data_IF_904835980330
#
_entry.id   IF_904835980330
#
_cell.length_a   1.000
_cell.length_b   1.000
_cell.length_c   1.000
_cell.angle_alpha   90.00
_cell.angle_beta   90.00
_cell.angle_gamma   90.00
#
_symmetry.space_group_name_H-M   'P 1'
#
loop_
_entity.id
_entity.type
_entity.pdbx_description
1 polymer ?
#
# COMPACT_ATOMS: atom_id res chain seq x y z
N UNK A 1 2.87 39.04 0.61
CA UNK A 1 2.70 38.62 2.12
C UNK A 1 1.53 37.88 2.00
N UNK A 2 1.64 36.51 2.67
CA UNK A 2 0.80 35.29 2.44
C UNK A 2 0.19 35.63 3.95
N UNK A 3 -1.32 36.23 4.21
CA UNK A 3 -2.06 36.29 5.42
C UNK A 3 -1.50 34.84 6.15
N UNK A 4 -1.52 34.59 7.63
CA UNK A 4 -1.51 33.70 8.08
C UNK A 4 -3.17 32.94 7.55
N UNK A 5 -3.45 31.79 7.47
CA UNK A 5 -4.44 31.13 7.69
C UNK A 5 -5.35 32.01 9.23
N UNK A 6 -6.49 32.47 8.60
CA UNK A 6 -7.44 32.93 10.05
C UNK A 6 -7.83 31.38 10.83
N UNK A 7 -7.34 30.87 12.02
CA UNK A 7 -8.11 30.18 12.93
C UNK A 7 -9.03 30.04 12.89
N UNK A 8 -10.10 28.98 12.79
CA UNK A 8 -10.79 28.69 13.56
C UNK A 8 -11.40 29.34 14.99
N UNK A 9 -12.40 30.87 14.64
CA UNK A 9 -12.49 30.89 16.23
C UNK A 9 -13.83 30.94 16.80
N UNK A 10 -14.80 30.82 16.07
CA UNK A 10 -16.36 30.95 15.74
C UNK A 10 -16.93 29.95 15.11
N UNK A 11 -18.48 29.62 15.48
CA UNK A 11 -19.13 29.00 14.45
C UNK A 11 -19.64 29.70 13.56
N UNK A 12 -19.65 30.89 12.88
CA UNK A 12 -19.69 31.14 11.69
C UNK A 12 -18.40 31.16 10.90
N UNK A 13 -16.81 30.99 11.88
CA UNK A 13 -15.80 30.14 10.74
C UNK A 13 -16.07 28.78 10.36
N UNK A 14 -16.57 27.93 11.38
CA UNK A 14 -17.33 26.52 10.69
C UNK A 14 -18.16 26.18 9.78
N UNK A 15 -19.36 27.35 10.20
CA UNK A 15 -20.62 27.51 8.65
C UNK A 15 -19.76 27.65 7.54
N UNK A 16 -18.48 29.18 7.31
CA UNK A 16 -18.08 29.30 6.18
C UNK A 16 -17.10 28.67 5.87
N UNK A 17 -16.42 27.65 6.62
CA UNK A 17 -15.76 26.67 5.61
C UNK A 17 -16.73 25.66 4.93
N UNK A 18 -17.54 25.14 5.81
CA UNK A 18 -18.48 24.06 5.37
C UNK A 18 -19.08 24.58 3.88
N UNK A 19 -19.63 25.75 4.36
CA UNK A 19 -20.18 26.38 2.66
C UNK A 19 -19.36 26.27 1.73
N UNK A 20 -17.95 26.21 1.58
CA UNK A 20 -17.15 25.78 0.44
C UNK A 20 -17.60 24.68 -0.06
N UNK A 21 -17.99 24.07 0.75
CA UNK A 21 -18.11 22.19 0.26
C UNK A 21 -17.02 21.65 -0.14
N UNK A 22 -17.26 20.56 -0.95
CA UNK A 22 -15.60 19.47 -0.82
C UNK A 22 -15.36 20.22 -2.04
N UNK A 23 -13.38 20.14 -2.39
CA UNK A 23 -13.28 20.69 -3.23
C UNK A 23 -13.42 19.86 -4.69
N UNK A 24 -13.43 20.73 -5.52
CA UNK A 24 -14.18 19.82 -6.95
C UNK A 24 -13.09 19.32 -7.90
N UNK A 25 -11.81 19.99 -7.58
CA UNK A 25 -10.61 19.28 -8.64
C UNK A 25 -9.96 18.55 -7.75
N UNK A 26 -10.10 17.15 -6.95
CA UNK A 26 -9.65 16.35 -6.61
C UNK A 26 -9.48 15.12 -6.99
N UNK A 27 -8.76 14.34 -7.15
CA UNK A 27 -8.20 12.94 -8.17
C UNK A 27 -9.90 11.39 -7.05
N UNK A 28 -10.06 11.27 -8.16
CA UNK A 28 -11.38 9.96 -7.41
C UNK A 28 -10.73 8.89 -6.40
N UNK A 29 -9.34 8.86 -7.01
CA UNK A 29 -8.77 7.56 -6.45
C UNK A 29 -6.91 8.01 -5.85
N UNK A 30 -6.33 7.09 -5.38
CA UNK A 30 -5.09 7.23 -4.81
C UNK A 30 -4.17 6.93 -6.00
N UNK A 31 -4.92 5.83 -6.89
CA UNK A 31 -4.08 5.75 -8.33
C UNK A 31 -4.21 6.76 -9.19
N UNK A 32 -5.47 7.59 -9.41
CA UNK A 32 -5.75 9.09 -10.34
C UNK A 32 -4.52 9.54 -9.54
N UNK A 33 -4.79 9.70 -8.36
CA UNK A 33 -3.63 11.33 -7.90
C UNK A 33 -2.17 11.05 -8.05
N UNK A 34 -1.93 9.89 -8.39
CA UNK A 34 -0.08 9.28 -8.68
C UNK A 34 0.03 9.48 -10.25
N UNK A 35 -1.40 9.14 -10.87
CA UNK A 35 -1.41 9.31 -12.26
C UNK A 35 -1.05 10.80 -12.90
N UNK A 36 -2.03 11.52 -12.05
CA UNK A 36 -1.92 12.81 -12.19
C UNK A 36 -0.46 14.20 -12.19
N UNK A 37 0.20 13.42 -10.68
CA UNK A 37 1.42 13.55 -10.25
C UNK A 37 2.55 12.65 -11.59
N UNK A 38 2.14 12.03 -11.86
CA UNK A 38 3.40 10.98 -13.07
C UNK A 38 3.09 12.12 -14.16
N UNK A 39 2.35 12.40 -14.75
CA UNK A 39 1.74 13.26 -16.07
C UNK A 39 2.67 15.02 -16.18
N UNK A 40 2.15 15.53 -15.10
CA UNK A 40 2.91 16.77 -14.61
C UNK A 40 4.33 16.51 -13.84
N UNK A 41 4.94 15.06 -13.48
CA UNK A 41 6.68 15.39 -13.38
C UNK A 41 6.91 13.74 -13.26
N UNK A 42 7.05 13.27 -14.60
CA UNK A 42 7.03 12.19 -14.36
C UNK A 42 8.87 11.36 -14.21
N UNK A 43 9.46 12.22 -14.41
CA UNK A 43 10.78 11.98 -14.18
C UNK A 43 11.47 12.45 -12.28
N UNK A 44 10.38 12.72 -11.55
CA UNK A 44 10.60 13.08 -10.32
C UNK A 44 10.81 11.88 -9.30
N UNK A 45 11.82 11.78 -8.57
CA UNK A 45 11.92 10.80 -7.84
C UNK A 45 10.47 10.66 -6.69
N UNK A 46 9.91 9.52 -6.72
CA UNK A 46 8.27 9.18 -6.01
C UNK A 46 8.76 8.03 -5.05
N UNK A 47 9.40 6.63 -5.08
CA UNK A 47 9.76 6.07 -3.96
C UNK A 47 11.35 5.80 -4.36
N UNK A 48 11.77 5.87 -3.04
CA UNK A 48 13.47 5.93 -2.71
C UNK A 48 13.58 4.40 -1.90
N UNK A 49 14.21 3.22 -1.64
CA UNK A 49 14.39 1.81 -0.92
C UNK A 49 15.88 1.32 -0.77
N UNK A 50 16.08 1.07 0.19
CA UNK A 50 17.43 0.76 0.48
C UNK A 50 16.98 -0.40 1.72
N UNK A 51 17.53 -1.46 1.39
CA UNK A 51 17.61 -2.85 2.24
C UNK A 51 18.22 -2.61 3.70
N UNK A 52 19.51 -1.98 3.98
CA UNK A 52 20.04 -1.58 5.05
C UNK A 52 20.61 -0.66 4.90
N UNK A 53 20.56 0.34 6.12
CA UNK A 53 21.06 1.28 6.66
C UNK A 53 22.39 1.73 6.04
N UNK A 54 23.10 1.31 6.03
CA UNK A 54 24.51 1.68 4.82
C UNK A 54 24.38 1.83 3.56
N UNK A 55 23.43 1.48 3.02
CA UNK A 55 23.17 1.87 1.71
C UNK A 55 22.00 2.87 1.25
N UNK A 56 22.26 3.96 2.66
CA UNK A 56 21.01 5.02 2.49
C UNK A 56 21.67 5.74 0.64
N UNK A 57 23.13 5.94 0.85
CA UNK A 57 23.40 6.41 0.27
C UNK A 57 23.23 6.36 -1.39
N UNK A 58 23.25 4.75 -1.76
CA UNK A 58 22.94 4.60 -3.27
C UNK A 58 21.37 4.28 -3.16
N UNK A 59 20.41 4.17 -2.55
CA UNK A 59 18.89 4.15 -2.90
C UNK A 59 18.37 3.50 -4.26
N UNK A 60 17.80 2.38 -4.26
CA UNK A 60 17.29 2.27 -5.66
C UNK A 60 16.01 2.87 -5.34
N UNK A 61 15.57 3.69 -6.57
CA UNK A 61 14.67 4.95 -6.63
C UNK A 61 13.50 4.56 -8.10
N UNK A 62 12.43 4.97 -7.68
CA UNK A 62 11.68 4.55 -8.68
C UNK A 62 11.25 5.93 -8.79
N UNK A 63 11.14 6.87 -10.46
CA UNK A 63 10.19 8.13 -10.65
C UNK A 63 8.64 8.10 -10.64
N UNK A 64 7.88 8.54 -10.71
CA UNK A 64 6.61 8.75 -10.46
C UNK A 64 5.99 8.28 -11.80
N UNK A 65 6.61 8.32 -13.20
CA UNK A 65 6.26 7.34 -14.35
C UNK A 65 6.40 5.78 -13.87
N UNK A 66 8.10 5.49 -13.42
CA UNK A 66 7.63 4.12 -13.34
C UNK A 66 6.95 3.46 -11.74
N UNK A 67 6.47 4.20 -10.51
CA UNK A 67 6.08 3.53 -9.40
C UNK A 67 4.72 3.46 -10.14
N UNK A 68 3.96 4.38 -10.86
CA UNK A 68 2.77 4.04 -12.13
C UNK A 68 3.11 3.05 -12.74
N UNK A 69 3.78 2.79 -13.21
CA UNK A 69 3.44 1.74 -14.35
C UNK A 69 4.00 0.30 -13.27
N UNK A 70 4.71 0.35 -12.59
CA UNK A 70 4.29 -0.85 -11.33
C UNK A 70 3.24 -1.24 -10.45
N UNK A 71 2.74 0.25 -9.90
CA UNK A 71 1.29 0.16 -9.70
C UNK A 71 0.44 -0.71 -10.74
N UNK A 72 0.17 -0.26 -12.23
CA UNK A 72 -0.56 -0.71 -13.45
C UNK A 72 -0.50 -2.19 -13.49
N UNK A 73 0.90 -2.99 -12.93
CA UNK A 73 1.28 -3.98 -13.76
C UNK A 73 0.51 -4.84 -12.34
N UNK A 74 0.60 -4.27 -11.29
CA UNK A 74 0.51 -4.96 -9.65
C UNK A 74 -1.59 -5.20 -9.65
N UNK A 75 -2.25 -3.94 -9.96
CA UNK A 75 -3.65 -3.74 -10.71
C UNK A 75 -3.53 -5.24 -11.42
N UNK A 76 -3.13 -5.50 -12.92
CA UNK A 76 -3.30 -5.94 -13.65
C UNK A 76 -2.99 -7.56 -13.59
N UNK A 77 -1.85 -7.53 -12.61
CA UNK A 77 -1.61 -8.57 -12.38
C UNK A 77 -2.85 -9.50 -11.53
N UNK A 78 -3.24 -8.63 -10.10
CA UNK A 78 -4.62 -9.05 -9.50
C UNK A 78 -5.89 -9.46 -10.09
N UNK A 79 -6.29 -8.71 -11.34
CA UNK A 79 -7.22 -8.49 -12.57
C UNK A 79 -7.19 -9.75 -13.05
N UNK A 80 -5.64 -10.63 -13.24
CA UNK A 80 -5.81 -11.86 -14.05
C UNK A 80 -5.92 -12.55 -13.27
N UNK A 81 -5.93 -12.60 -12.04
CA UNK A 81 -6.47 -13.54 -11.16
C UNK A 81 -8.13 -13.88 -10.71
N UNK A 82 -8.62 -13.12 -11.33
CA UNK A 82 -9.53 -12.83 -11.48
C UNK A 82 -10.45 -11.50 -10.69
N UNK A 83 -9.43 -10.90 -9.84
CA UNK A 83 -9.97 -9.52 -8.93
C UNK A 83 -11.11 -8.57 -10.11
N UNK A 84 -11.94 -8.15 -9.17
CA UNK A 84 -12.82 -7.11 -9.40
C UNK A 84 -13.12 -6.31 -8.25
N UNK A 85 -14.01 -4.75 -8.45
CA UNK A 85 -13.90 -3.95 -7.60
C UNK A 85 -14.17 -4.19 -6.01
N UNK A 86 -15.15 -5.41 -5.47
CA UNK A 86 -15.32 -6.45 -4.56
C UNK A 86 -14.58 -7.20 -4.31
N UNK A 87 -13.40 -7.86 -4.82
CA UNK A 87 -12.36 -8.61 -4.63
C UNK A 87 -11.59 -8.15 -3.32
N UNK A 88 -11.38 -8.47 -2.17
CA UNK A 88 -10.73 -8.51 -1.28
C UNK A 88 -8.93 -9.21 -1.52
N UNK A 89 -8.16 -8.12 -1.22
CA UNK A 89 -6.72 -8.35 -1.44
C UNK A 89 -5.88 -8.15 -0.04
N UNK A 90 -6.10 -9.32 0.50
CA UNK A 90 -5.22 -9.17 1.66
C UNK A 90 -3.55 -9.30 2.04
N UNK A 91 -3.42 -8.47 2.78
CA UNK A 91 -1.51 -8.59 2.35
C UNK A 91 -1.15 -8.33 4.12
N UNK A 92 -0.21 -9.02 4.28
CA UNK A 92 0.78 -9.07 5.05
C UNK A 92 2.46 -9.26 4.37
N UNK A 93 2.56 -8.02 4.55
CA UNK A 93 4.31 -7.48 4.00
C UNK A 93 5.33 -6.77 4.93
N UNK A 94 5.77 -6.72 5.05
CA UNK A 94 7.18 -6.00 5.72
C UNK A 94 7.12 -4.37 4.57
N UNK A 95 7.97 -3.53 4.99
CA UNK A 95 7.93 -1.85 4.42
C UNK A 95 8.97 -2.13 3.11
N UNK A 96 8.29 -2.91 1.86
CA UNK A 96 9.20 -3.30 0.65
C UNK A 96 8.90 -2.40 -0.66
N UNK A 97 8.97 -2.10 -1.09
CA UNK A 97 8.75 -1.63 -2.67
C UNK A 97 7.76 -2.11 -3.29
N UNK A 98 7.61 -3.73 -2.59
CA UNK A 98 6.28 -4.58 -3.62
C UNK A 98 5.51 -3.99 -2.97
N UNK A 99 5.24 -3.91 -1.26
CA UNK A 99 4.07 -3.33 -0.54
C UNK A 99 3.31 -1.98 -0.71
N UNK A 100 3.92 -1.38 -1.61
CA UNK A 100 3.49 0.04 -1.77
C UNK A 100 2.78 -0.25 -3.44
N UNK A 101 3.14 -1.26 -4.18
CA UNK A 101 2.78 -2.04 -5.55
C UNK A 101 1.66 -2.54 -5.27
N UNK A 102 1.16 -3.51 -4.12
CA UNK A 102 0.33 -3.80 -3.43
C UNK A 102 -0.85 -2.96 -3.09
N UNK A 103 -0.41 -2.40 -2.14
CA UNK A 103 -0.88 -1.15 -1.65
C UNK A 103 -2.26 -0.47 -2.93
N UNK A 104 -1.05 0.40 -4.32
CA UNK A 104 -2.18 0.72 -4.97
C UNK A 104 -2.38 0.28 -6.05
N UNK A 105 -1.61 -1.16 -6.22
CA UNK A 105 -2.16 -1.87 -7.45
C UNK A 105 -3.32 -2.78 -6.98
N UNK A 106 -3.64 -3.05 -5.90
CA UNK A 106 -4.67 -3.81 -5.23
C UNK A 106 -5.98 -2.79 -5.01
N UNK A 107 -5.75 -1.72 -4.41
CA UNK A 107 -6.54 -0.75 -4.81
C UNK A 107 -7.60 -0.79 -5.80
N UNK A 108 -6.54 -0.73 -6.98
CA UNK A 108 -6.86 -0.06 -8.37
C UNK A 108 -7.55 -1.30 -8.89
N UNK A 109 -7.37 -2.59 -8.55
CA UNK A 109 -7.55 -3.86 -9.09
C UNK A 109 -9.27 -4.00 -8.15
N UNK A 110 -9.75 -3.89 -6.73
CA UNK A 110 -10.44 -4.54 -5.80
C UNK A 110 -10.05 -3.48 -4.46
N UNK A 111 -10.29 -3.90 -3.19
CA UNK A 111 -9.98 -3.86 -1.91
C UNK A 111 -8.87 -4.30 -1.45
N UNK A 112 -7.92 -3.50 -1.05
CA UNK A 112 -6.96 -3.68 -0.07
C UNK A 112 -7.27 -4.10 1.25
N UNK A 113 -6.76 -4.89 1.76
CA UNK A 113 -6.65 -5.61 3.20
C UNK A 113 -5.54 -5.56 3.58
N UNK A 114 -4.76 -4.78 4.92
CA UNK A 114 -3.54 -4.63 5.36
C UNK A 114 -3.65 -5.45 6.61
N UNK A 115 -2.56 -6.73 7.04
CA UNK A 115 -2.49 -7.17 8.22
C UNK A 115 -1.79 -7.29 9.13
N UNK A 116 -1.65 -7.44 10.27
CA UNK A 116 -0.44 -7.03 11.18
C UNK A 116 0.33 -8.58 10.81
N UNK A 117 1.57 -8.48 10.50
CA UNK A 117 2.80 -10.10 10.56
C UNK A 117 2.68 -10.32 12.29
N UNK A 118 2.68 -9.56 13.17
CA UNK A 118 2.48 -10.02 14.60
C UNK A 118 1.39 -10.77 14.92
N UNK A 119 0.24 -10.89 14.30
CA UNK A 119 -0.78 -11.56 14.68
C UNK A 119 -0.79 -12.93 14.24
N UNK A 120 -1.35 -13.61 15.00
CA UNK A 120 -1.21 -15.70 15.14
C UNK A 120 -1.88 -16.27 14.09
N UNK A 121 -1.74 -17.22 13.65
CA UNK A 121 -2.36 -18.04 12.12
C UNK A 121 -4.31 -17.52 12.53
N UNK A 122 -4.56 -18.53 13.78
CA UNK A 122 -6.28 -18.23 13.98
C UNK A 122 -6.56 -16.57 13.95
N UNK A 123 -6.03 -15.68 14.44
CA UNK A 123 -6.61 -14.38 14.21
C UNK A 123 -6.59 -13.87 12.74
N UNK A 124 -5.13 -13.97 11.91
CA UNK A 124 -5.16 -14.30 10.54
C UNK A 124 -6.26 -14.74 9.60
N UNK A 125 -7.09 -15.83 9.96
CA UNK A 125 -8.01 -16.50 9.69
C UNK A 125 -9.30 -15.84 9.74
N UNK A 126 -9.48 -15.87 11.07
CA UNK A 126 -10.60 -15.13 11.50
C UNK A 126 -10.72 -13.71 10.78
N UNK A 127 -9.67 -12.82 10.37
CA UNK A 127 -9.88 -11.89 9.83
C UNK A 127 -10.43 -11.51 7.99
N UNK A 128 -9.45 -12.40 7.49
CA UNK A 128 -9.36 -13.16 6.32
C UNK A 128 -11.15 -13.63 5.97
N UNK A 129 -11.13 -14.74 7.17
CA UNK A 129 -12.63 -14.90 6.23
C UNK A 129 -14.11 -13.63 6.88
N UNK A 130 -13.74 -13.11 7.67
CA UNK A 130 -14.69 -11.53 7.85
C UNK A 130 -14.29 -10.71 6.80
N UNK A 131 -13.76 -11.03 6.40
CA UNK A 131 -12.96 -10.02 5.05
C UNK A 131 -13.46 -10.73 3.72
N UNK A 132 -13.70 -11.98 3.66
CA UNK A 132 -14.03 -12.52 2.41
C UNK A 132 -12.73 -12.25 1.31
N UNK A 133 -11.90 -12.36 2.07
CA UNK A 133 -10.75 -12.39 1.15
C UNK A 133 -10.36 -13.66 0.17
N UNK A 134 -10.06 -13.25 -0.81
CA UNK A 134 -9.89 -14.05 -2.17
C UNK A 134 -8.01 -14.62 -2.79
N UNK A 135 -7.39 -13.30 -2.36
CA UNK A 135 -6.32 -13.30 -2.82
C UNK A 135 -4.97 -12.67 -0.95
N UNK A 136 -3.90 -13.73 -1.31
CA UNK A 136 -3.38 -13.37 -0.22
C UNK A 136 -2.01 -13.18 -0.64
N UNK A 137 -1.67 -12.10 -0.38
CA UNK A 137 -0.02 -11.60 -0.66
C UNK A 137 1.04 -11.64 0.36
N UNK A 138 1.72 -12.26 0.29
CA UNK A 138 2.50 -12.18 1.94
C UNK A 138 4.22 -12.54 1.70
N UNK A 139 4.93 -12.92 2.38
CA UNK A 139 6.60 -13.12 1.82
C UNK A 139 6.54 -14.45 1.18
N UNK A 140 7.35 -14.99 0.05
CA UNK A 140 7.88 -16.14 0.21
C UNK A 140 9.12 -16.49 1.47
N UNK A 141 9.10 -17.60 1.64
CA UNK A 141 9.68 -18.35 2.48
C UNK A 141 10.88 -18.07 2.57
N UNK A 142 11.40 -17.54 3.99
CA UNK A 142 12.61 -16.49 4.55
C UNK A 142 13.65 -16.86 5.38
N UNK A 143 14.91 -16.84 5.79
CA UNK A 143 14.97 -16.73 6.85
C UNK A 143 15.03 -15.90 7.98
N UNK A 144 14.76 -15.89 9.34
CA UNK A 144 14.63 -15.01 9.98
C UNK A 144 13.27 -14.42 9.75
N UNK A 145 12.16 -14.87 9.31
CA UNK A 145 10.44 -14.67 9.34
C UNK A 145 9.97 -15.80 9.58
N UNK A 146 8.59 -15.90 10.02
CA UNK A 146 7.76 -16.90 9.75
C UNK A 146 6.30 -16.76 9.28
N UNK A 147 6.17 -15.50 8.85
CA UNK A 147 5.05 -14.89 7.94
C UNK A 147 4.42 -15.66 6.85
N UNK A 148 5.48 -16.47 6.54
CA UNK A 148 4.99 -17.39 5.30
C UNK A 148 4.18 -18.69 6.13
N UNK A 149 4.74 -19.31 6.78
CA UNK A 149 4.59 -20.18 7.88
C UNK A 149 2.86 -19.85 8.48
N UNK A 150 2.78 -18.69 8.90
CA UNK A 150 1.44 -17.55 10.01
C UNK A 150 0.70 -18.06 8.37
N UNK A 151 0.97 -17.56 7.38
CA UNK A 151 -0.39 -17.03 6.32
C UNK A 151 -0.51 -18.68 5.89
N UNK A 152 0.13 -19.63 5.55
CA UNK A 152 0.05 -21.02 4.99
C UNK A 152 -0.89 -21.90 5.97
N UNK A 153 -0.91 -21.78 7.18
CA UNK A 153 -1.68 -22.02 8.88
C UNK A 153 -2.90 -21.29 8.50
N UNK A 154 -2.80 -19.96 7.97
CA UNK A 154 -4.65 -19.58 8.36
C UNK A 154 -4.69 -19.58 7.20
N UNK A 155 -4.68 -19.58 5.97
CA UNK A 155 -5.79 -19.79 4.69
C UNK A 155 -5.84 -21.70 4.50
N UNK A 156 -5.52 -22.70 5.84
CA UNK A 156 -5.96 -23.72 5.60
C UNK A 156 -7.34 -24.15 6.11
N UNK A 157 -7.49 -23.09 6.77
CA UNK A 157 -9.14 -22.33 7.27
C UNK A 157 -10.42 -21.48 6.95
N UNK A 158 -9.90 -21.35 6.03
CA UNK A 158 -10.50 -19.90 5.09
C UNK A 158 -10.71 -20.66 3.72
N UNK A 159 -11.94 -20.56 2.76
CA UNK A 159 -12.87 -21.11 1.61
C UNK A 159 -12.61 -20.18 0.79
N UNK A 160 -12.39 -19.04 1.32
CA UNK A 160 -12.70 -17.60 0.32
C UNK A 160 -11.39 -17.69 -0.23
N UNK A 161 -10.23 -17.69 0.30
CA UNK A 161 -9.00 -17.35 -0.44
C UNK A 161 -8.62 -18.55 -1.87
N UNK A 162 -8.25 -18.26 -2.35
CA UNK A 162 -7.88 -19.07 -4.12
C UNK A 162 -7.09 -18.27 -4.32
N UNK A 163 -6.23 -17.30 -4.27
CA UNK A 163 -4.74 -17.42 -4.59
C UNK A 163 -3.61 -16.58 -3.45
N UNK A 164 -3.01 -17.61 -3.61
CA UNK A 164 -1.64 -16.79 -2.26
C UNK A 164 -0.40 -16.42 -3.38
N UNK A 165 -0.11 -14.98 -3.33
CA UNK A 165 0.96 -14.45 -3.97
C UNK A 165 2.09 -13.89 -3.19
N UNK A 166 3.29 -14.38 -3.49
CA UNK A 166 4.32 -14.55 -2.73
C UNK A 166 5.21 -13.17 -3.69
N UNK A 167 5.81 -12.41 -2.07
CA UNK A 167 6.97 -11.47 -2.34
C UNK A 167 8.21 -12.38 -1.99
N UNK A 168 9.05 -11.92 -3.27
CA UNK A 168 10.34 -13.39 -2.56
C UNK A 168 11.73 -12.04 -2.16
N UNK A 169 11.93 -12.10 -0.75
CA UNK A 169 13.21 -11.03 -0.24
C UNK A 169 14.19 -11.59 -0.46
N UNK A 170 14.50 -12.55 -1.35
CA UNK A 170 15.63 -12.91 -1.89
C UNK A 170 16.44 -12.13 -2.94
N UNK A 171 15.16 -11.63 -3.88
CA UNK A 171 15.56 -10.75 -4.68
C UNK A 171 15.83 -9.80 -4.66
N UNK A 172 15.70 -8.63 -3.19
CA UNK A 172 16.41 -7.71 -2.67
C UNK A 172 17.84 -7.78 -1.63
N UNK A 173 17.92 -9.37 -1.68
CA UNK A 173 18.90 -9.73 -0.53
C UNK A 173 20.31 -9.65 -1.28
N UNK A 174 21.66 -9.40 -1.45
CA UNK A 174 22.21 -9.77 -2.02
C UNK A 174 23.24 -11.48 -1.55
N UNK A 175 23.47 -12.36 -2.06
CA UNK A 175 23.68 -13.58 -1.75
C UNK A 175 22.84 -14.35 -1.16
N UNK A 176 21.24 -14.14 -1.09
CA UNK A 176 20.34 -14.89 -0.68
C UNK A 176 19.68 -15.98 -1.84
N UNK A 177 19.26 -16.91 -1.35
CA UNK A 177 18.81 -17.97 -2.60
C UNK A 177 17.25 -17.49 -2.13
N UNK A 178 16.30 -17.94 -2.80
CA UNK A 178 14.92 -17.84 -3.10
C UNK A 178 14.73 -18.83 -2.49
N UNK A 179 13.28 -19.47 -1.76
CA UNK A 179 13.23 -20.32 -1.61
C UNK A 179 11.95 -20.96 -2.96
N UNK A 180 11.79 -21.90 -2.83
CA UNK A 180 10.52 -22.75 -3.64
C UNK A 180 9.40 -22.12 -3.82
N UNK A 181 8.81 -21.54 -4.63
CA UNK A 181 7.24 -21.29 -4.35
C UNK A 181 6.90 -22.60 -3.37
N UNK A 182 5.72 -21.94 -2.37
CA UNK A 182 5.39 -23.09 -1.22
C UNK A 182 6.29 -23.32 -0.51
N UNK A 183 7.48 -23.49 -0.14
CA UNK A 183 8.34 -23.79 0.81
C UNK A 183 8.04 -25.34 1.11
N UNK A 184 8.33 -25.62 2.14
CA UNK A 184 8.10 -26.90 2.78
C UNK A 184 6.64 -27.11 2.85
N UNK A 185 5.26 -26.42 2.99
CA UNK A 185 4.21 -26.33 3.21
C UNK A 185 3.42 -26.48 1.96
N UNK A 186 2.71 -27.23 1.91
CA UNK A 186 1.86 -27.26 0.53
C UNK A 186 0.33 -27.01 1.42
N UNK A 187 0.09 -26.04 0.16
CA UNK A 187 -1.21 -25.25 0.60
C UNK A 187 -2.65 -26.62 0.29
N UNK A 188 -3.56 -25.99 0.55
CA UNK A 188 -4.76 -27.26 0.42
C UNK A 188 -4.82 -26.91 -0.95
N UNK A 189 -5.65 -27.98 -1.66
CA UNK A 189 -6.00 -28.19 -3.22
C UNK A 189 -7.35 -27.19 -3.57
N UNK A 190 -7.24 -26.75 -4.47
CA UNK A 190 -7.92 -25.39 -4.73
C UNK A 190 -7.26 -24.03 -4.74
N UNK A 191 -6.28 -23.52 -3.60
CA UNK A 191 -5.33 -22.44 -3.47
C UNK A 191 -3.95 -22.26 -4.38
N UNK A 192 -4.28 -21.71 -5.59
CA UNK A 192 -3.64 -21.47 -6.64
C UNK A 192 -1.98 -20.38 -5.64
N UNK A 193 -0.93 -20.93 -6.11
CA UNK A 193 0.41 -20.03 -5.55
C UNK A 193 1.29 -19.50 -6.78
N UNK A 194 1.57 -18.52 -6.15
CA UNK A 194 2.16 -17.26 -7.72
C UNK A 194 3.29 -16.84 -7.02
N UNK A 195 4.46 -16.27 -7.95
CA UNK A 195 5.19 -15.57 -7.72
C UNK A 195 4.74 -14.16 -8.30
N UNK A 196 5.09 -13.05 -7.18
CA UNK A 196 4.07 -11.33 -7.63
C UNK A 196 5.19 -11.09 -8.91
N UNK A 197 6.75 -11.11 -8.84
CA UNK A 197 7.39 -10.32 -9.49
C UNK A 197 7.16 -10.99 -10.82
N UNK A 198 7.29 -12.54 -11.10
CA UNK A 198 6.46 -13.31 -12.24
C UNK A 198 5.54 -12.69 -12.86
N UNK A 199 4.14 -12.42 -12.20
CA UNK A 199 2.96 -12.49 -12.62
C UNK A 199 2.69 -10.88 -12.65
N UNK A 200 3.28 -9.79 -12.51
CA UNK A 200 3.80 -8.26 -12.93
C UNK A 200 4.26 -8.36 -14.35
N UNK A 201 5.20 -9.12 -14.48
CA UNK A 201 6.32 -8.60 -15.41
C UNK A 201 5.38 -9.06 -16.75
N UNK A 202 4.85 -9.99 -17.25
CA UNK A 202 3.79 -10.21 -18.34
C UNK A 202 2.25 -8.87 -18.38
N UNK A 203 2.39 -8.02 -17.67
CA UNK A 203 1.24 -6.93 -17.81
C UNK A 203 1.85 -5.75 -18.42
N UNK A 204 0.81 -5.24 -18.86
CA UNK A 204 1.11 -3.84 -19.40
C UNK A 204 1.08 -2.77 -18.22
N UNK A 205 1.47 -1.90 -18.31
CA UNK A 205 2.34 -0.89 -17.58
C UNK A 205 1.50 0.58 -17.75
N UNK A 206 0.70 0.92 -18.77
CA UNK A 206 0.06 2.70 -19.24
C UNK A 206 -0.88 2.43 -19.22
N UNK A 207 -2.04 1.23 -18.64
CA UNK A 207 -3.42 0.88 -18.50
C UNK A 207 -3.62 0.37 -18.08
N UNK A 208 -5.42 0.06 -16.95
CA UNK A 208 -5.61 -1.06 -16.37
C UNK A 208 -6.24 -1.63 -17.84
N UNK A 209 -5.77 -2.84 -17.34
CA UNK A 209 -6.77 -4.10 -18.22
C UNK A 209 -8.10 -4.34 -18.16
N UNK A 210 -8.04 -4.04 -17.03
CA UNK A 210 -10.09 -4.26 -16.45
C UNK A 210 -10.67 -3.27 -17.10
N UNK A 211 -10.42 -2.36 -17.34
CA UNK A 211 -10.94 -0.98 -18.17
C UNK A 211 -11.93 -0.31 -16.94
N UNK A 212 -11.37 -0.32 -15.80
CA UNK A 212 -11.81 -0.05 -14.50
C UNK A 212 -12.03 1.65 -14.54
N UNK A 213 -13.34 2.28 -13.95
CA UNK A 213 -13.07 3.80 -13.74
C UNK A 213 -13.42 3.76 -12.23
N UNK A 214 -12.44 3.59 -11.65
CA UNK A 214 -12.85 3.76 -9.87
C UNK A 214 -13.42 5.24 -9.38
N UNK A 215 -14.70 4.95 -8.60
CA UNK A 215 -15.23 5.73 -8.17
C UNK A 215 -14.50 6.16 -6.90
N UNK A 216 -15.18 7.49 -6.27
CA UNK A 216 -14.40 8.03 -5.29
C UNK A 216 -15.56 6.91 -4.01
N UNK A 217 -16.51 6.76 -4.05
CA UNK A 217 -17.33 5.86 -3.15
C UNK A 217 -17.07 4.36 -3.46
N UNK A 218 -16.39 3.62 -3.89
CA UNK A 218 -16.09 2.54 -4.20
C UNK A 218 -15.39 2.14 -3.04
N UNK A 219 -15.33 1.13 -2.38
CA UNK A 219 -14.38 0.58 -1.01
C UNK A 219 -12.53 0.44 -1.73
N UNK A 220 -11.84 0.94 -1.25
CA UNK A 220 -9.95 1.34 -1.62
C UNK A 220 -9.40 -0.19 -0.32
N UNK A 221 -9.93 0.28 0.74
CA UNK A 221 -9.40 -0.67 1.77
C UNK A 221 -9.90 -0.81 3.14
N UNK A 222 -9.72 -1.78 3.89
CA UNK A 222 -10.17 -2.64 5.03
C UNK A 222 -8.72 -2.83 5.77
N UNK A 223 -9.04 -2.37 7.24
CA UNK A 223 -8.36 -2.42 8.37
C UNK A 223 -8.90 -3.07 9.44
N UNK A 224 -7.86 -4.14 10.37
CA UNK A 224 -8.36 -4.71 11.35
C UNK A 224 -8.24 -4.12 12.67
N UNK A 225 -8.82 -3.76 13.05
CA UNK A 225 -9.36 -3.01 14.39
C UNK A 225 -9.27 -3.97 15.51
N UNK A 226 -8.45 -3.85 16.61
CA UNK A 226 -8.66 -4.41 17.90
C UNK A 226 -10.39 -3.88 18.53
N UNK A 227 -11.09 -5.37 18.92
CA UNK A 227 -11.97 -4.88 19.36
C UNK A 227 -12.13 -5.47 20.89
N UNK A 228 -12.76 -4.86 21.90
CA UNK A 228 -12.58 -5.33 23.11
C UNK A 228 -13.83 -6.78 23.34
N UNK A 229 -14.69 -6.61 22.59
CA UNK A 229 -15.25 -7.61 22.32
C UNK A 229 -14.99 -9.33 21.84
N UNK A 230 -13.77 -9.60 21.68
CA UNK A 230 -13.14 -10.52 21.08
C UNK A 230 -12.94 -11.13 19.60
N UNK A 231 -14.65 -10.50 18.74
CA UNK A 231 -14.79 -10.90 17.28
C UNK A 231 -13.60 -9.33 17.18
N UNK A 232 -13.22 -10.32 15.37
CA UNK A 232 -12.55 -8.96 14.72
C UNK A 232 -13.79 -7.87 14.30
N UNK A 233 -12.81 -6.46 14.10
CA UNK A 233 -13.61 -5.38 14.06
C UNK A 233 -13.00 -4.57 12.08
N UNK A 234 -13.68 -4.67 10.95
CA UNK A 234 -12.96 -3.98 10.25
C UNK A 234 -13.11 -3.18 10.06
N UNK A 235 -12.84 -2.35 9.69
CA UNK A 235 -13.13 -0.63 9.26
C UNK A 235 -12.84 -0.71 8.30
N UNK A 236 -13.98 -0.10 7.33
CA UNK A 236 -13.77 0.08 5.68
C UNK A 236 -14.12 1.39 5.52
N UNK A 237 -12.84 1.81 4.02
CA UNK A 237 -12.73 3.02 3.35
C UNK A 237 -12.95 3.12 2.44
N UNK A 238 -13.49 4.21 1.40
CA UNK A 238 -13.85 4.36 0.47
C UNK A 238 -12.27 5.49 -0.11
N UNK A 239 -12.55 5.24 -1.95
CA UNK A 239 -11.38 5.74 -2.73
C UNK A 239 -11.34 7.34 -1.94
N UNK A 240 -12.29 7.79 -1.54
CA UNK A 240 -12.46 9.28 -1.20
C UNK A 240 -12.17 9.78 0.29
N UNK A 241 -12.46 8.11 1.05
CA UNK A 241 -11.19 8.84 2.15
C UNK A 241 -9.97 8.59 2.40
N UNK A 242 -9.60 7.86 1.17
CA UNK A 242 -7.71 8.06 0.86
C UNK A 242 -7.75 9.25 0.37
N UNK A 243 -8.45 9.88 -0.54
CA UNK A 243 -7.84 11.56 -1.23
C UNK A 243 -8.25 12.24 0.08
N UNK A 244 -9.11 11.82 0.62
CA UNK A 244 -8.90 13.47 2.06
C UNK A 244 -8.16 13.39 2.73
N UNK A 245 -8.00 12.06 3.56
CA UNK A 245 -6.32 12.21 4.66
C UNK A 245 -5.33 12.75 3.70
N UNK A 246 -4.95 12.31 2.47
CA UNK A 246 -4.26 12.77 1.47
C UNK A 246 -4.33 14.38 1.53
N UNK A 247 -5.22 14.87 0.95
CA UNK A 247 -5.55 16.80 0.95
C UNK A 247 -5.33 16.88 2.22
N UNK A 248 -5.96 16.30 3.53
CA UNK A 248 -5.86 16.57 4.47
C UNK A 248 -4.33 17.16 5.36
N UNK A 249 -3.89 16.25 5.43
CA UNK A 249 -2.34 16.14 5.07
C UNK A 249 -1.37 16.89 4.57
N UNK A 250 -1.59 17.10 3.34
CA UNK A 250 -1.21 17.82 2.40
C UNK A 250 -1.19 19.35 3.18
N UNK A 251 -2.20 19.91 3.37
CA UNK A 251 -2.26 21.22 3.96
C UNK A 251 -1.86 21.63 5.14
N UNK A 252 -1.54 20.47 6.06
CA UNK A 252 -0.95 20.37 7.40
C UNK A 252 0.88 20.26 7.05
N UNK A 253 1.19 19.20 6.10
CA UNK A 253 2.78 19.66 5.28
C UNK A 253 2.92 20.57 4.64
N UNK A 254 1.99 21.26 3.68
CA UNK A 254 2.55 22.40 3.23
C UNK A 254 2.89 23.46 3.61
N UNK A 255 3.12 23.74 4.74
CA UNK A 255 3.99 24.63 5.97
C UNK A 255 5.39 24.08 6.08
N UNK A 256 5.70 22.87 6.09
CA UNK A 256 6.44 21.92 6.86
C UNK A 256 7.44 21.80 5.03
N UNK A 257 6.90 21.33 4.42
CA UNK A 257 7.99 20.57 3.03
C UNK A 257 7.40 21.32 1.89
N UNK A 258 8.33 22.26 1.30
CA UNK A 258 8.70 22.67 0.52
C UNK A 258 8.00 22.28 -0.58
N UNK A 259 7.43 23.10 -1.86
CA UNK A 259 7.02 22.20 -3.55
C UNK A 259 8.51 21.92 -3.97
N UNK A 260 8.62 20.79 -4.23
CA UNK A 260 9.67 20.37 -5.00
C UNK A 260 11.32 20.55 -4.13
N UNK A 261 11.49 20.22 -3.07
CA UNK A 261 12.64 20.17 -2.51
C UNK A 261 12.99 18.97 -1.98
N UNK A 262 14.53 18.21 -2.81
CA UNK A 262 14.85 17.06 -2.76
C UNK A 262 15.02 16.74 -0.85
N UNK A 263 13.96 16.11 -0.60
CA UNK A 263 14.04 15.62 1.25
C UNK A 263 15.18 15.07 1.36
N UNK A 264 15.88 15.45 1.45
CA UNK A 264 17.67 14.58 2.57
C UNK A 264 17.36 15.25 4.05
N UNK A 265 16.35 15.50 4.44
CA UNK A 265 16.64 15.48 6.20
C UNK A 265 17.80 14.97 6.43
N UNK A 266 19.01 15.56 6.54
CA UNK A 266 20.14 15.09 7.44
C UNK A 266 19.55 16.03 8.31
N UNK A 267 19.46 15.08 9.59
CA UNK A 267 19.55 15.79 10.65
C UNK A 267 20.91 16.33 11.12
N UNK A 268 20.73 17.99 10.99
CA UNK A 268 22.22 18.34 11.43
C UNK A 268 21.84 18.53 12.94
N UNK A 269 22.50 17.78 13.88
CA UNK A 269 22.88 17.80 15.02
C UNK A 269 24.19 19.09 15.18
N UNK A 270 23.91 20.37 15.04
CA UNK A 270 25.09 21.55 15.34
C UNK A 270 25.39 21.10 17.06
N UNK A 271 25.97 20.29 17.42
CA UNK A 271 26.65 20.75 18.62
C UNK A 271 27.39 22.29 18.63
N UNK A 272 26.73 22.72 19.76
CA UNK A 272 27.63 23.89 19.74
C UNK A 272 28.36 23.19 20.76
N UNK A 273 29.79 23.35 20.99
CA UNK A 273 30.41 23.52 21.65
C UNK A 273 30.79 24.99 22.31
N UNK A 274 30.85 25.26 24.03
CA UNK A 274 31.74 26.79 24.13
C UNK A 274 32.75 26.73 24.22
N UNK A 275 33.61 27.38 23.39
CA UNK A 275 34.71 28.04 23.53
C UNK A 275 35.20 28.67 24.97
N UNK A 276 36.42 28.40 25.38
CA UNK A 276 37.22 28.94 26.09
C UNK A 276 38.12 29.16 25.26
#
# INVERSE_FOLDING_TARGET
MSARPQGVATLADVEAIEARGWPQDVPASAYEAIRRTADRTPSAPALSFFLTADRHRTPETWTYQQLLGEITRAANAFHSLGADEDTVIAYILPNLPETHFVIWGGQAAGIVFSLNPLLEPEAIADLLRAAGAAIVVTLAPFPGTDTWEKVARAVESVDSVRHVVLVDLAERAPGAKSAPPGGARQLPSGIAVHDFTALRAGQPEDHLVSGRIIAPDDFSSYFGTGGTTGLPKIAMRTHGNEVSDALSTSYLLSGLVGEGKKSSAACRCSMSTPSS
#
